data_IF_757053026495
#
_entry.id   IF_757053026495
#
_cell.length_a   1.000
_cell.length_b   1.000
_cell.length_c   1.000
_cell.angle_alpha   90.00
_cell.angle_beta   90.00
_cell.angle_gamma   90.00
#
_symmetry.space_group_name_H-M   'P 1'
#
loop_
_entity.id
_entity.type
_entity.pdbx_description
1 polymer ?
#
# COMPACT_ATOMS: atom_id res chain seq x y z
N UNK A 1 -5.56 -0.28 28.75
CA UNK A 1 -4.79 0.15 27.07
C UNK A 1 -6.13 0.46 26.06
N UNK A 2 -6.22 0.91 25.89
CA UNK A 2 -7.43 1.68 24.63
C UNK A 2 -6.63 1.11 23.04
N UNK A 3 -7.22 0.26 22.08
CA UNK A 3 -6.52 0.13 21.04
C UNK A 3 -7.48 0.35 19.73
N UNK A 4 -7.65 1.50 19.13
CA UNK A 4 -8.37 1.77 17.91
C UNK A 4 -7.64 1.04 16.28
N UNK A 5 -8.30 0.46 15.82
CA UNK A 5 -7.97 -0.09 14.44
C UNK A 5 -7.75 0.93 13.73
N UNK A 6 -6.52 0.69 12.87
CA UNK A 6 -5.35 1.44 12.15
C UNK A 6 -6.68 2.34 11.11
N UNK A 7 -7.55 1.24 10.13
CA UNK A 7 -8.53 2.30 9.88
C UNK A 7 -9.73 2.65 9.99
N UNK A 8 -10.11 3.01 11.51
CA UNK A 8 -10.53 3.93 12.02
C UNK A 8 -9.95 5.32 12.80
N UNK A 9 -8.74 5.21 12.95
CA UNK A 9 -7.77 6.39 13.04
C UNK A 9 -7.65 7.14 11.37
N UNK A 10 -8.37 7.19 10.47
CA UNK A 10 -7.87 7.75 9.30
C UNK A 10 -9.61 8.66 9.18
N UNK A 11 -10.14 8.30 9.71
CA UNK A 11 -12.01 9.15 10.11
C UNK A 11 -11.15 10.70 10.86
N UNK A 12 -10.25 10.49 11.85
CA UNK A 12 -10.38 11.58 13.02
C UNK A 12 -9.49 12.50 11.98
N UNK A 13 -8.84 12.67 10.66
CA UNK A 13 -8.23 13.83 10.30
C UNK A 13 -8.88 13.86 9.12
N UNK A 14 -9.81 13.10 8.30
CA UNK A 14 -10.84 13.64 7.79
C UNK A 14 -12.24 14.39 7.85
N UNK A 15 -12.64 14.40 8.79
CA UNK A 15 -13.78 15.00 9.54
C UNK A 15 -14.97 14.16 8.51
N UNK A 16 -15.03 12.92 7.97
CA UNK A 16 -16.29 12.68 7.62
C UNK A 16 -16.43 10.86 8.36
N UNK A 17 -17.41 10.20 8.66
CA UNK A 17 -17.73 9.22 9.22
C UNK A 17 -18.57 8.61 8.21
N UNK A 18 -18.26 8.42 6.97
CA UNK A 18 -18.78 7.19 5.90
C UNK A 18 -18.07 7.68 4.68
N UNK A 19 -16.86 6.36 4.46
CA UNK A 19 -16.21 6.36 3.67
C UNK A 19 -15.32 4.81 3.24
N UNK A 20 -14.87 4.65 2.26
CA UNK A 20 -14.13 3.70 2.04
C UNK A 20 -12.38 3.66 2.17
N UNK A 21 -12.38 2.72 3.13
CA UNK A 21 -10.83 3.09 3.04
C UNK A 21 -10.30 1.72 2.52
N UNK A 22 -9.28 2.50 1.49
CA UNK A 22 -7.82 1.51 1.19
C UNK A 22 -6.40 1.93 1.50
N UNK A 23 -6.13 0.94 2.43
CA UNK A 23 -4.76 0.89 2.84
C UNK A 23 -3.99 -0.45 1.85
N UNK A 24 -3.04 0.53 1.60
CA UNK A 24 -1.95 -0.43 0.94
C UNK A 24 -0.84 -0.42 1.56
N UNK A 25 -0.18 -1.93 1.87
CA UNK A 25 0.88 -1.79 3.25
C UNK A 25 2.17 -2.55 2.13
N UNK A 26 2.96 -3.33 2.65
CA UNK A 26 3.88 -4.07 2.12
C UNK A 26 3.77 -5.16 1.46
N UNK A 27 3.42 -6.42 2.20
CA UNK A 27 2.54 -7.45 1.83
C UNK A 27 1.31 -7.57 1.91
N UNK A 28 0.43 -6.67 1.78
CA UNK A 28 -1.00 -6.94 1.30
C UNK A 28 -1.63 -5.58 1.25
N UNK A 29 -2.59 -5.56 0.91
CA UNK A 29 -4.15 -4.26 0.76
C UNK A 29 -5.39 -5.01 0.85
N UNK A 30 -5.69 -3.93 1.92
CA UNK A 30 -7.24 -4.16 2.62
C UNK A 30 -7.96 -2.94 2.23
N UNK A 31 -9.63 -3.62 1.72
CA UNK A 31 -10.41 -2.44 1.83
C UNK A 31 -11.52 -2.59 3.28
N UNK A 32 -12.03 -1.60 3.86
CA UNK A 32 -12.83 -1.58 4.39
C UNK A 32 -13.87 -0.45 4.74
N UNK A 33 -15.00 -0.77 4.23
CA UNK A 33 -16.11 0.23 4.09
C UNK A 33 -16.38 0.67 5.59
N UNK A 34 -16.37 2.52 6.07
CA UNK A 34 -16.39 2.66 7.22
C UNK A 34 -18.02 3.35 6.93
N UNK A 35 -19.41 3.57 7.67
CA UNK A 35 -20.57 3.97 7.83
C UNK A 35 -20.87 4.49 9.15
N UNK A 36 -21.04 5.69 9.18
CA UNK A 36 -21.21 6.33 10.42
C UNK A 36 -20.30 6.01 11.79
N UNK A 37 -19.13 6.16 11.05
CA UNK A 37 -18.02 5.87 12.61
C UNK A 37 -17.72 4.19 12.43
N UNK A 38 -18.87 3.66 11.99
CA UNK A 38 -18.37 1.85 12.24
C UNK A 38 -18.28 1.57 11.42
N UNK A 39 -16.71 0.15 11.18
CA UNK A 39 -16.18 -0.24 10.15
C UNK A 39 -17.63 -1.60 9.56
N UNK A 40 -17.74 -1.54 8.63
CA UNK A 40 -18.70 -2.47 7.70
C UNK A 40 -17.91 -3.89 7.71
N UNK A 41 -17.21 -4.87 8.71
CA UNK A 41 -16.60 -6.24 8.38
C UNK A 41 -17.34 -7.35 7.37
N UNK A 42 -18.39 -6.95 7.78
CA UNK A 42 -18.62 -8.17 6.46
C UNK A 42 -18.32 -7.58 4.80
N UNK A 43 -18.34 -6.48 4.92
CA UNK A 43 -17.66 -5.82 3.35
C UNK A 43 -15.69 -5.90 3.45
N UNK A 44 -15.10 -6.36 4.35
CA UNK A 44 -13.51 -6.31 4.45
C UNK A 44 -13.47 -7.22 3.61
N UNK A 45 -12.37 -6.68 2.72
CA UNK A 45 -11.42 -7.22 1.75
C UNK A 45 -9.80 -7.48 1.97
N UNK A 46 -9.20 -8.54 2.02
CA UNK A 46 -7.90 -8.64 1.88
C UNK A 46 -7.65 -8.76 0.35
N UNK A 47 -6.16 -8.50 0.06
CA UNK A 47 -5.99 -9.40 -1.02
C UNK A 47 -4.22 -9.27 -0.52
N UNK A 48 -3.26 -10.35 -0.38
CA UNK A 48 -2.20 -10.94 -0.25
C UNK A 48 -1.24 -10.40 -1.20
N UNK A 49 -1.28 -8.80 -1.52
CA UNK A 49 -0.26 -8.10 -2.89
C UNK A 49 -0.45 -6.38 -1.89
N UNK A 50 0.71 -6.39 -1.75
CA UNK A 50 1.69 -5.10 -1.17
C UNK A 50 2.06 -4.19 -2.19
N UNK A 51 3.31 -3.12 -1.61
CA UNK A 51 3.65 -3.21 -2.63
C UNK A 51 5.51 -3.47 -2.69
N UNK A 52 5.50 -4.47 -2.43
CA UNK A 52 6.60 -5.54 -2.49
C UNK A 52 6.56 -6.26 -3.85
N UNK A 53 5.47 -6.78 -4.20
CA UNK A 53 5.06 -6.88 -5.75
C UNK A 53 6.09 -5.93 -7.07
N UNK A 54 5.33 -4.64 -6.61
CA UNK A 54 6.62 -3.36 -6.97
C UNK A 54 7.50 -2.99 -6.93
N UNK A 55 8.50 -3.91 -5.22
CA UNK A 55 9.74 -3.98 -5.20
C UNK A 55 10.21 -4.95 -6.12
N UNK A 56 9.67 -6.31 -5.90
CA UNK A 56 9.93 -7.55 -6.49
C UNK A 56 9.99 -7.36 -7.75
N UNK A 57 9.17 -7.09 -8.45
CA UNK A 57 9.28 -6.48 -10.62
C UNK A 57 10.40 -5.50 -10.62
N UNK A 58 10.42 -4.07 -9.72
CA UNK A 58 11.40 -3.34 -9.91
C UNK A 58 13.22 -3.90 -9.55
N UNK A 59 13.26 -4.60 -9.11
CA UNK A 59 14.33 -5.67 -9.05
C UNK A 59 14.72 -6.27 -10.21
N UNK A 60 13.67 -6.96 -10.54
CA UNK A 60 13.49 -7.64 -11.68
C UNK A 60 13.91 -7.16 -12.86
N UNK A 61 13.34 -6.13 -13.28
CA UNK A 61 13.46 -5.39 -13.96
C UNK A 61 14.75 -4.64 -14.42
N UNK A 62 15.47 -3.70 -13.21
CA UNK A 62 16.65 -3.43 -13.10
C UNK A 62 17.49 -4.25 -13.27
N UNK A 63 17.96 -5.95 -13.05
CA UNK A 63 18.89 -7.04 -13.33
C UNK A 63 18.97 -7.25 -14.68
N UNK A 64 17.70 -7.65 -15.23
CA UNK A 64 17.14 -8.31 -16.57
C UNK A 64 17.53 -7.41 -17.82
N UNK A 65 17.33 -5.95 -17.67
CA UNK A 65 17.10 -5.35 -19.26
C UNK A 65 18.59 -4.81 -19.07
N UNK A 66 19.75 -5.29 -19.09
CA UNK A 66 21.13 -5.15 -19.26
C UNK A 66 21.50 -3.89 -18.57
N UNK A 67 21.29 -3.43 -17.80
CA UNK A 67 21.59 -2.36 -17.32
C UNK A 67 22.83 -2.31 -16.21
N UNK A 68 23.53 -3.81 -15.93
CA UNK A 68 24.41 -4.08 -15.09
C UNK A 68 24.03 -4.02 -14.06
N UNK A 69 22.95 -3.33 -13.53
CA UNK A 69 22.59 -3.38 -11.88
C UNK A 69 22.40 -4.18 -10.85
N UNK A 70 23.40 -5.00 -10.41
CA UNK A 70 23.20 -5.85 -9.87
C UNK A 70 23.73 -5.30 -8.43
N UNK A 71 22.72 -6.10 -7.25
CA UNK A 71 23.32 -6.06 -6.25
C UNK A 71 23.16 -5.21 -5.24
N UNK A 72 21.76 -4.51 -5.33
CA UNK A 72 21.20 -3.44 -4.95
C UNK A 72 20.92 -3.62 -3.57
N UNK A 73 20.97 -2.58 -2.78
CA UNK A 73 20.41 -2.60 -1.15
C UNK A 73 19.32 -2.74 -1.38
N UNK A 74 18.18 -2.81 -0.32
CA UNK A 74 16.89 -2.93 0.29
C UNK A 74 16.32 -1.01 -0.18
N UNK A 75 17.44 -1.03 0.74
CA UNK A 75 17.19 0.97 0.63
C UNK A 75 17.16 1.33 -0.39
N UNK A 76 18.39 1.18 -1.46
CA UNK A 76 18.56 1.74 -2.51
C UNK A 76 17.36 1.50 -3.54
N UNK A 77 16.53 0.16 -3.03
CA UNK A 77 15.98 -0.19 -4.28
C UNK A 77 14.37 0.69 -4.01
N UNK A 78 14.27 0.56 -2.50
CA UNK A 78 12.76 0.90 -2.12
C UNK A 78 13.21 3.07 -2.26
N UNK A 79 14.38 3.58 -2.37
CA UNK A 79 14.69 5.13 -2.95
C UNK A 79 13.92 5.26 -4.07
N UNK A 80 14.73 4.17 -5.11
CA UNK A 80 14.08 4.08 -6.13
C UNK A 80 12.33 4.47 -6.69
N UNK A 81 11.97 3.12 -5.93
CA UNK A 81 10.60 2.74 -6.12
C UNK A 81 9.38 3.89 -5.54
N UNK A 82 9.89 4.70 -4.22
CA UNK A 82 9.17 5.92 -3.77
C UNK A 82 9.16 7.32 -4.72
N UNK A 83 10.79 7.15 -5.52
CA UNK A 83 11.02 8.58 -6.47
C UNK A 83 10.78 8.67 -7.74
N UNK A 84 10.65 6.99 -8.06
CA UNK A 84 10.63 7.27 -9.41
C UNK A 84 9.12 6.36 -10.05
N UNK A 85 8.51 5.57 -9.36
CA UNK A 85 7.39 4.61 -9.50
C UNK A 85 5.85 5.63 -9.20
N UNK A 86 5.81 6.21 -10.21
CA UNK A 86 4.42 6.84 -10.41
C UNK A 86 3.43 6.14 -11.30
N UNK A 87 1.89 6.36 -11.09
CA UNK A 87 0.95 5.69 -11.59
C UNK A 87 1.00 6.77 -13.03
N UNK A 88 0.64 6.36 -14.03
CA UNK A 88 0.13 7.29 -15.40
C UNK A 88 -1.03 7.37 -15.73
N UNK A 89 -1.75 8.41 -16.34
CA UNK A 89 -3.15 7.91 -16.73
C UNK A 89 -2.96 7.00 -18.07
N UNK A 90 -4.03 6.64 -18.74
CA UNK A 90 -4.53 5.27 -19.54
C UNK A 90 -4.04 5.95 -20.63
#
# INVERSE_FOLDING_TARGET
MLSLPSHLVILANIAVDTVVVVDIGYQEAVVNPVCHGFPMIQAWQVLPIGTEAIHNKLRTLLSSNNTEIQNLSEETLEDIKVRSCFVTEK
#
